data_IF_131143709672
#
_entry.id   IF_131143709672
#
_cell.length_a   1.000
_cell.length_b   1.000
_cell.length_c   1.000
_cell.angle_alpha   90.00
_cell.angle_beta   90.00
_cell.angle_gamma   90.00
#
_symmetry.space_group_name_H-M   'P 1'
#
loop_
_entity.id
_entity.type
_entity.pdbx_description
1 polymer ?
#
# COMPACT_ATOMS: atom_id res chain seq x y z
N UNK A 1 33.60 1.26 -12.84
CA UNK A 1 32.38 1.37 -13.46
C UNK A 1 32.35 0.41 -14.81
N UNK A 2 31.31 -0.59 -14.56
CA UNK A 2 31.91 -1.39 -15.85
C UNK A 2 30.98 -0.67 -17.10
N UNK A 3 31.41 -1.27 -18.33
CA UNK A 3 31.12 -1.11 -19.36
C UNK A 3 29.70 -1.31 -19.27
N UNK A 4 29.07 -0.44 -20.18
CA UNK A 4 27.49 -0.65 -20.74
C UNK A 4 27.43 -2.15 -21.92
N UNK A 5 26.50 -2.80 -21.60
CA UNK A 5 26.26 -3.48 -22.79
C UNK A 5 25.68 -2.52 -24.04
N UNK A 6 25.82 -3.42 -25.05
CA UNK A 6 25.43 -2.85 -26.92
C UNK A 6 23.98 -2.11 -26.70
N UNK A 7 22.96 -3.25 -25.73
CA UNK A 7 21.75 -2.85 -25.50
C UNK A 7 21.40 -1.96 -25.15
N UNK A 8 22.30 -1.33 -23.62
CA UNK A 8 22.07 -0.42 -22.81
C UNK A 8 22.52 0.71 -23.59
N UNK A 9 23.59 0.53 -24.44
CA UNK A 9 24.10 1.81 -24.91
C UNK A 9 23.15 2.48 -26.07
N UNK A 10 22.31 1.01 -26.85
CA UNK A 10 21.33 1.46 -27.71
C UNK A 10 19.90 2.19 -27.73
N UNK A 11 19.93 1.49 -26.29
CA UNK A 11 18.70 2.72 -25.44
C UNK A 11 18.88 3.86 -25.60
N UNK A 12 20.22 4.24 -24.45
CA UNK A 12 20.33 5.05 -24.30
C UNK A 12 20.56 6.48 -25.76
N UNK A 13 20.95 5.89 -27.00
CA UNK A 13 20.40 6.71 -28.49
C UNK A 13 19.19 7.08 -28.69
N UNK A 14 18.32 5.81 -28.50
CA UNK A 14 16.98 6.22 -28.96
C UNK A 14 16.17 6.87 -27.68
N UNK A 15 16.70 7.21 -26.59
CA UNK A 15 15.91 8.38 -25.51
C UNK A 15 16.73 10.24 -25.97
N UNK A 16 17.99 9.50 -25.98
CA UNK A 16 18.77 11.09 -26.47
C UNK A 16 18.47 11.77 -27.67
N UNK A 17 17.72 10.66 -28.64
CA UNK A 17 17.33 11.21 -30.00
C UNK A 17 15.94 12.00 -29.67
N UNK A 18 15.26 11.06 -28.62
CA UNK A 18 14.08 11.76 -28.66
C UNK A 18 13.65 12.33 -27.24
N UNK A 19 14.76 13.08 -26.67
CA UNK A 19 15.23 14.04 -25.59
C UNK A 19 14.04 14.74 -25.18
N UNK A 20 13.49 15.66 -26.04
CA UNK A 20 12.69 16.47 -26.42
C UNK A 20 11.30 15.49 -25.24
N UNK A 21 10.66 14.82 -26.18
CA UNK A 21 9.59 14.19 -26.41
C UNK A 21 9.79 13.61 -24.25
N UNK A 22 10.87 13.23 -24.29
CA UNK A 22 11.07 12.46 -23.37
C UNK A 22 10.72 13.14 -22.28
N UNK A 23 11.44 14.30 -22.13
CA UNK A 23 10.83 15.25 -20.86
C UNK A 23 9.69 15.74 -20.73
N UNK A 24 8.76 16.16 -22.27
CA UNK A 24 7.62 16.77 -22.03
C UNK A 24 6.64 15.76 -21.67
N UNK A 25 7.03 14.21 -21.88
CA UNK A 25 6.12 13.29 -21.42
C UNK A 25 6.50 12.93 -19.82
N UNK A 26 7.70 12.91 -18.96
CA UNK A 26 8.01 13.12 -17.62
C UNK A 26 7.24 14.66 -16.93
N UNK A 27 7.55 15.62 -17.20
CA UNK A 27 7.23 16.56 -16.90
C UNK A 27 5.13 16.41 -17.02
N UNK A 28 4.71 16.29 -17.89
CA UNK A 28 3.24 16.25 -17.89
C UNK A 28 2.82 14.65 -17.19
N UNK A 29 3.61 13.67 -17.03
CA UNK A 29 2.97 12.71 -16.19
C UNK A 29 3.59 13.17 -14.62
N UNK A 30 3.85 14.05 -14.32
CA UNK A 30 4.62 14.47 -12.72
C UNK A 30 3.57 15.81 -12.21
N UNK A 31 3.12 16.93 -13.76
CA UNK A 31 2.75 17.68 -13.33
C UNK A 31 0.65 17.27 -13.02
N UNK A 32 0.08 16.33 -14.14
CA UNK A 32 -0.55 15.77 -14.62
C UNK A 32 -1.40 14.75 -14.18
N UNK A 33 -0.53 13.95 -14.62
CA UNK A 33 -1.38 12.41 -14.41
C UNK A 33 -1.00 11.89 -12.87
N UNK A 34 -0.12 11.99 -12.10
CA UNK A 34 0.44 11.52 -11.06
C UNK A 34 -0.75 12.15 -10.00
N UNK A 35 -0.73 13.39 -10.05
CA UNK A 35 -1.15 14.37 -9.10
C UNK A 35 -2.82 13.63 -9.05
N UNK A 36 -3.47 13.78 -10.86
CA UNK A 36 -5.37 13.55 -10.66
C UNK A 36 -5.25 12.10 -10.03
N UNK A 37 -4.21 11.36 -10.55
CA UNK A 37 -4.53 9.92 -9.69
C UNK A 37 -4.42 9.81 -8.36
N UNK A 38 -3.32 10.22 -7.65
CA UNK A 38 -3.08 10.28 -5.94
C UNK A 38 -4.38 11.35 -5.42
N UNK A 39 -4.53 12.18 -5.82
CA UNK A 39 -6.14 12.96 -5.52
C UNK A 39 -7.31 11.75 -5.55
N UNK A 40 -7.26 11.04 -6.48
CA UNK A 40 -8.86 10.52 -6.48
C UNK A 40 -8.96 8.89 -5.60
N UNK A 41 -7.72 8.46 -5.97
CA UNK A 41 -7.06 7.25 -4.66
C UNK A 41 -7.09 8.07 -3.04
N UNK A 42 -6.81 9.06 -2.73
CA UNK A 42 -6.93 9.67 -1.73
C UNK A 42 -8.69 9.84 -0.91
N UNK A 43 -9.69 10.60 -2.06
CA UNK A 43 -10.39 10.06 -2.06
C UNK A 43 -11.58 9.05 -1.53
N UNK A 44 -11.45 8.07 -2.35
CA UNK A 44 -11.48 6.50 -2.15
C UNK A 44 -11.54 5.97 -0.60
N UNK A 45 -10.08 6.95 -0.14
CA UNK A 45 -10.34 5.99 0.92
C UNK A 45 -10.72 7.04 2.23
N UNK A 46 -10.67 8.20 1.78
CA UNK A 46 -11.26 9.29 2.93
C UNK A 46 -13.04 8.88 2.99
N UNK A 47 -13.32 8.17 1.95
CA UNK A 47 -14.65 7.96 1.62
C UNK A 47 -14.61 6.88 2.49
N UNK A 48 -13.80 5.39 2.38
CA UNK A 48 -13.99 4.30 3.58
C UNK A 48 -13.98 4.26 4.42
N UNK A 49 -13.23 5.49 5.16
CA UNK A 49 -12.51 6.03 6.49
C UNK A 49 -13.99 7.06 6.71
N UNK A 50 -14.41 7.70 6.11
CA UNK A 50 -16.00 8.22 6.56
C UNK A 50 -17.18 7.57 6.60
N UNK A 51 -16.94 6.21 6.05
CA UNK A 51 -18.87 5.82 5.89
C UNK A 51 -18.14 4.08 6.79
N UNK A 52 -17.42 4.07 7.09
CA UNK A 52 -17.05 2.89 8.24
C UNK A 52 -16.33 3.36 9.98
N UNK A 53 -16.40 4.81 9.78
CA UNK A 53 -16.33 5.19 10.96
C UNK A 53 -15.23 5.02 11.48
N UNK A 54 -14.25 4.79 10.73
CA UNK A 54 -12.90 4.78 11.22
C UNK A 54 -11.96 6.18 11.26
N UNK A 55 -11.04 5.99 12.01
CA UNK A 55 -9.39 6.78 12.28
C UNK A 55 -8.92 6.64 11.15
N UNK A 56 -8.22 7.93 10.33
CA UNK A 56 -6.68 7.78 9.45
C UNK A 56 -6.77 8.87 8.98
N UNK A 57 -5.68 9.41 7.82
CA UNK A 57 -5.43 10.21 7.03
C UNK A 57 -5.06 10.23 5.88
N UNK A 58 -5.98 10.43 4.66
CA UNK A 58 -6.04 9.74 3.43
C UNK A 58 -5.49 11.05 2.35
N UNK A 59 -3.66 10.93 2.52
CA UNK A 59 -3.28 12.12 1.80
C UNK A 59 -1.61 11.54 0.64
N UNK A 60 -1.73 10.81 0.29
CA UNK A 60 -0.67 9.78 -0.31
C UNK A 60 -0.27 11.49 -1.45
N UNK A 61 -1.20 12.04 -2.24
CA UNK A 61 -0.82 12.87 -3.13
C UNK A 61 0.42 13.96 -2.38
N UNK A 62 0.19 14.58 -1.23
CA UNK A 62 1.33 15.45 -0.54
C UNK A 62 1.85 14.75 0.16
N UNK A 63 1.98 13.98 0.59
CA UNK A 63 2.22 13.29 2.12
C UNK A 63 3.18 11.68 1.63
N UNK A 64 2.78 11.38 0.26
CA UNK A 64 3.27 9.74 -0.05
C UNK A 64 2.69 8.77 0.76
N UNK A 65 1.96 8.88 1.99
CA UNK A 65 1.37 8.10 2.91
C UNK A 65 0.10 8.46 3.45
N UNK A 66 -0.59 6.90 3.47
CA UNK A 66 -1.98 6.71 4.16
C UNK A 66 -1.67 5.92 5.67
N UNK A 67 -2.82 6.39 6.17
CA UNK A 67 -3.10 5.12 7.42
C UNK A 67 -4.38 5.26 7.79
N UNK A 68 -4.94 4.25 8.07
CA UNK A 68 -6.06 4.30 8.57
C UNK A 68 -6.26 2.77 10.13
N UNK A 69 -7.49 3.43 10.55
CA UNK A 69 -7.42 2.33 11.73
C UNK A 69 -9.04 2.25 12.39
N UNK A 70 -9.31 0.89 12.42
CA UNK A 70 -10.96 1.00 13.53
C UNK A 70 -10.55 1.72 14.73
N UNK A 71 -11.64 2.53 15.00
CA UNK A 71 -11.51 3.42 16.34
C UNK A 71 -11.10 2.55 17.25
N UNK A 72 -11.28 1.44 17.24
CA UNK A 72 -11.24 0.51 18.95
C UNK A 72 -9.99 0.18 19.06
N UNK A 73 -8.91 0.67 18.33
CA UNK A 73 -7.61 0.56 17.81
C UNK A 73 -6.70 1.63 18.23
N UNK A 74 -7.42 2.75 18.55
CA UNK A 74 -7.25 3.75 19.03
C UNK A 74 -6.32 3.68 20.55
N UNK A 75 -5.49 4.49 20.90
CA UNK A 75 -5.27 4.17 22.43
C UNK A 75 -5.54 5.43 22.92
N UNK A 76 -4.89 6.64 22.31
CA UNK A 76 -5.63 8.46 22.50
C UNK A 76 -5.13 9.41 21.04
N UNK A 77 -5.33 9.92 20.82
CA UNK A 77 -5.81 11.07 19.62
C UNK A 77 -5.38 10.18 18.16
N UNK A 78 -4.11 10.38 17.53
CA UNK A 78 -3.69 9.41 16.66
C UNK A 78 -2.59 8.16 16.89
N UNK A 79 -2.61 8.09 17.79
CA UNK A 79 -1.74 7.29 18.30
C UNK A 79 -2.44 5.31 18.37
N UNK A 80 -2.41 4.85 17.62
CA UNK A 80 -2.90 3.45 17.29
C UNK A 80 -1.71 2.51 18.20
N UNK A 81 -2.57 1.18 18.46
CA UNK A 81 -2.27 -0.15 18.98
C UNK A 81 -1.54 -0.54 17.40
N UNK A 82 -3.01 -0.59 16.70
CA UNK A 82 -2.78 -1.34 15.58
C UNK A 82 -3.49 -0.44 14.26
N UNK A 83 -2.49 -0.41 13.19
CA UNK A 83 -3.06 0.20 11.72
C UNK A 83 -2.90 -0.17 10.89
N UNK A 84 -3.43 0.20 9.69
CA UNK A 84 -2.97 -0.42 8.11
C UNK A 84 -2.32 1.18 7.53
N UNK A 85 -1.51 0.91 6.91
CA UNK A 85 -0.67 1.83 6.11
C UNK A 85 -0.27 1.26 4.95
N UNK A 86 0.01 2.48 3.51
CA UNK A 86 0.53 2.62 2.57
C UNK A 86 1.41 2.33 2.82
N UNK A 87 2.07 1.28 1.73
CA UNK A 87 3.76 0.40 2.04
C UNK A 87 4.05 -0.04 -0.06
N UNK A 88 5.33 0.17 0.09
CA UNK A 88 5.87 -0.27 -0.99
C UNK A 88 6.90 -1.60 -0.92
N UNK A 89 7.00 -2.29 -1.56
CA UNK A 89 8.32 -3.69 -1.09
C UNK A 89 9.04 -3.61 -2.40
N UNK A 90 9.62 -2.32 -2.70
CA UNK A 90 10.60 -2.05 -3.45
C UNK A 90 11.19 -0.85 -3.16
N UNK A 91 12.06 -0.14 -3.31
CA UNK A 91 13.08 0.91 -3.67
C UNK A 91 12.23 2.34 -3.98
N UNK A 92 12.09 3.22 -3.56
CA UNK A 92 11.22 4.12 -3.76
C UNK A 92 11.98 5.08 -4.88
N UNK A 93 13.46 5.13 -4.84
CA UNK A 93 14.29 5.92 -5.48
C UNK A 93 14.40 5.18 -7.03
N UNK A 94 13.93 3.89 -7.35
CA UNK A 94 13.78 3.24 -8.75
C UNK A 94 12.96 3.68 -9.25
N UNK A 95 11.40 3.40 -8.72
CA UNK A 95 10.34 3.48 -9.85
C UNK A 95 9.15 4.41 -9.13
N UNK A 96 8.98 4.72 -9.95
CA UNK A 96 7.50 5.74 -10.00
C UNK A 96 6.05 4.75 -9.16
N UNK A 97 6.00 4.69 -8.16
CA UNK A 97 4.75 4.20 -7.44
C UNK A 97 3.79 3.69 -8.35
N UNK A 98 2.99 4.65 -9.41
CA UNK A 98 2.20 4.21 -10.16
C UNK A 98 2.76 3.52 -11.09
N UNK A 99 3.97 3.07 -11.32
CA UNK A 99 4.55 2.12 -11.77
C UNK A 99 4.82 0.65 -11.61
N UNK A 100 4.39 0.85 -10.75
CA UNK A 100 4.93 -0.65 -9.35
C UNK A 100 3.38 -1.03 -9.26
N UNK A 101 2.35 -0.04 -8.97
CA UNK A 101 0.92 0.02 -9.25
C UNK A 101 0.26 -1.49 -10.03
N UNK A 102 1.24 -0.46 -11.08
CA UNK A 102 0.31 -1.49 -12.71
C UNK A 102 1.64 -2.62 -12.73
N UNK A 103 2.08 -2.78 -12.22
CA UNK A 103 3.21 -4.11 -12.35
C UNK A 103 4.34 -3.69 -13.68
N UNK A 104 4.68 -2.62 -13.95
CA UNK A 104 5.51 -1.86 -14.83
C UNK A 104 6.74 -1.37 -14.05
N UNK A 105 6.70 -1.51 -12.99
CA UNK A 105 8.31 -1.32 -12.45
C UNK A 105 9.16 -2.02 -12.93
N UNK A 106 10.70 -1.58 -12.71
CA UNK A 106 11.86 -2.13 -13.12
C UNK A 106 12.16 -3.32 -11.91
N UNK A 107 11.82 -2.74 -10.61
CA UNK A 107 11.57 -3.56 -9.41
C UNK A 107 10.51 -4.34 -9.16
N UNK A 108 11.05 -5.50 -8.61
CA UNK A 108 10.10 -6.56 -8.16
C UNK A 108 9.46 -6.29 -7.20
N UNK A 109 8.73 -5.86 -7.35
CA UNK A 109 7.41 -5.92 -6.07
C UNK A 109 6.11 -5.00 -6.27
N UNK A 110 5.57 -4.64 -5.04
CA UNK A 110 4.20 -4.33 -4.98
C UNK A 110 4.21 -3.26 -3.99
N UNK A 111 2.95 -2.07 -4.53
CA UNK A 111 2.16 -1.06 -3.88
C UNK A 111 1.10 -1.90 -3.16
N UNK A 112 0.86 -1.17 -1.82
CA UNK A 112 -0.40 -1.78 -0.93
C UNK A 112 -0.77 -1.52 0.13
N UNK A 113 -1.31 -2.04 1.16
CA UNK A 113 -1.31 -1.87 2.53
C UNK A 113 -0.52 -2.81 3.39
N UNK A 114 0.02 -2.68 4.36
CA UNK A 114 0.66 -3.05 5.45
C UNK A 114 -0.01 -2.95 6.90
N UNK A 115 -0.33 -4.01 7.62
CA UNK A 115 -1.00 -4.04 9.02
C UNK A 115 0.20 -3.86 9.68
N UNK A 116 0.26 -3.21 10.56
CA UNK A 116 1.71 -2.44 11.14
C UNK A 116 1.23 -2.33 12.67
N UNK A 117 2.28 -3.02 14.08
CA UNK A 117 1.72 -3.17 15.00
C UNK A 117 2.56 -1.70 15.70
N UNK A 118 2.04 -1.17 16.65
CA UNK A 118 2.62 -0.52 17.54
C UNK A 118 3.67 -0.24 18.82
N UNK A 119 4.95 -1.61 18.46
CA UNK A 119 5.67 -1.97 19.14
C UNK A 119 5.92 -1.37 20.90
N UNK A 120 5.82 0.12 20.89
CA UNK A 120 5.57 0.61 22.29
C UNK A 120 4.41 0.21 22.92
N UNK A 121 3.47 -0.01 22.74
CA UNK A 121 2.03 -0.43 23.03
C UNK A 121 2.45 -1.94 23.93
N UNK A 122 3.45 -2.90 22.73
CA UNK A 122 3.21 -4.30 23.03
C UNK A 122 4.60 -4.21 23.99
N UNK A 123 5.12 -3.14 24.71
CA UNK A 123 6.25 -3.19 25.63
C UNK A 123 7.24 -3.67 25.18
N UNK A 124 7.71 -2.81 23.92
CA UNK A 124 8.66 -3.31 22.93
C UNK A 124 8.86 -3.92 21.41
N UNK A 125 10.07 -3.53 20.78
CA UNK A 125 10.21 -4.44 19.65
C UNK A 125 10.26 -5.93 20.16
N UNK A 126 11.35 -6.26 21.04
CA UNK A 126 11.60 -7.24 21.59
C UNK A 126 10.47 -8.15 22.41
N UNK A 127 9.49 -7.62 23.12
CA UNK A 127 8.28 -8.32 23.46
C UNK A 127 7.31 -9.10 22.24
N UNK A 128 7.23 -7.94 21.40
CA UNK A 128 6.62 -8.22 20.25
C UNK A 128 6.83 -9.53 19.47
N UNK A 129 8.51 -9.29 19.11
CA UNK A 129 8.91 -10.51 18.54
C UNK A 129 9.20 -11.65 18.58
N UNK A 130 9.21 -11.90 20.46
CA UNK A 130 8.59 -13.34 20.79
C UNK A 130 7.45 -13.69 21.25
N UNK A 131 6.09 -12.66 21.21
CA UNK A 131 5.27 -13.39 20.80
C UNK A 131 5.07 -13.61 19.85
N UNK A 132 5.14 -13.08 18.59
CA UNK A 132 5.20 -13.32 16.89
C UNK A 132 6.02 -14.59 16.54
N UNK A 133 6.79 -14.94 17.29
CA UNK A 133 7.24 -16.47 17.27
C UNK A 133 6.32 -17.25 17.80
N UNK A 134 5.86 -17.00 18.75
CA UNK A 134 4.81 -18.04 19.71
C UNK A 134 3.50 -18.26 19.44
N UNK A 135 3.47 -17.12 18.14
CA UNK A 135 1.26 -16.80 17.80
C UNK A 135 1.92 -18.19 16.80
N UNK A 136 2.68 -18.44 16.10
CA UNK A 136 2.48 -19.95 14.72
C UNK A 136 1.52 -21.11 15.01
N UNK A 137 1.56 -21.43 16.54
CA UNK A 137 0.57 -22.68 16.93
C UNK A 137 -0.91 -22.30 17.19
N UNK A 138 -0.75 -20.99 17.80
CA UNK A 138 -2.29 -20.73 18.49
C UNK A 138 -2.95 -20.29 17.76
N UNK A 139 -2.76 -19.39 16.37
CA UNK A 139 -3.39 -18.30 16.16
C UNK A 139 -3.67 -19.38 14.22
N UNK A 140 -3.19 -20.49 14.00
CA UNK A 140 -2.78 -20.65 13.28
C UNK A 140 -4.06 -20.50 12.30
N UNK A 141 -5.17 -21.15 12.13
CA UNK A 141 -6.51 -21.25 12.13
C UNK A 141 -6.84 -19.38 11.31
N UNK A 142 -6.52 -18.69 12.17
CA UNK A 142 -6.63 -17.27 12.10
C UNK A 142 -5.75 -16.23 11.19
N UNK A 143 -4.28 -17.00 10.96
CA UNK A 143 -3.55 -16.72 9.78
C UNK A 143 -4.05 -17.45 8.59
N UNK A 144 -4.79 -18.96 8.59
CA UNK A 144 -5.06 -19.17 7.58
C UNK A 144 -6.61 -18.34 6.71
N UNK A 145 -7.02 -17.92 7.92
CA UNK A 145 -8.48 -17.32 7.38
C UNK A 145 -7.73 -15.91 6.30
N UNK A 146 -6.81 -15.01 7.12
CA UNK A 146 -6.20 -13.69 6.32
C UNK A 146 -5.34 -14.07 5.19
N UNK A 147 -4.88 -15.27 5.08
CA UNK A 147 -4.44 -15.35 3.74
C UNK A 147 -5.39 -15.66 2.74
N UNK A 148 -6.87 -16.46 3.13
CA UNK A 148 -7.69 -16.70 2.21
C UNK A 148 -8.59 -15.10 1.93
N UNK A 149 -8.63 -14.39 2.74
CA UNK A 149 -9.38 -13.39 1.89
C UNK A 149 -7.86 -12.30 1.18
N UNK A 150 -7.07 -12.90 0.98
CA UNK A 150 -5.72 -12.35 0.42
C UNK A 150 -4.82 -11.18 0.92
N UNK A 151 -4.55 -11.26 2.06
CA UNK A 151 -3.43 -11.13 2.89
C UNK A 151 -2.28 -11.97 2.91
N UNK A 152 -1.36 -10.85 2.26
CA UNK A 152 -0.04 -11.96 2.49
C UNK A 152 1.11 -11.89 3.87
N UNK A 153 1.64 -12.72 4.02
CA UNK A 153 2.06 -13.50 5.39
C UNK A 153 3.40 -12.37 4.96
N UNK A 154 3.61 -11.50 5.64
CA UNK A 154 5.04 -11.43 5.81
C UNK A 154 6.10 -11.68 6.62
N UNK A 155 5.82 -12.54 7.70
CA UNK A 155 6.23 -12.78 8.76
C UNK A 155 6.21 -11.90 10.10
N UNK A 156 6.69 -12.53 11.07
CA UNK A 156 6.60 -11.67 12.29
C UNK A 156 5.39 -10.46 12.62
N UNK A 157 4.40 -11.55 12.48
CA UNK A 157 3.24 -10.39 12.67
C UNK A 157 3.13 -9.25 11.32
N UNK A 158 3.33 -9.55 10.80
CA UNK A 158 3.24 -8.59 9.78
C UNK A 158 2.19 -8.77 8.35
N UNK A 159 1.41 -8.04 8.23
CA UNK A 159 0.55 -8.67 6.95
C UNK A 159 0.17 -7.65 5.87
N UNK A 160 0.27 -8.10 4.54
CA UNK A 160 0.26 -6.91 3.36
C UNK A 160 -0.62 -7.06 2.47
N UNK A 161 -1.26 -6.12 1.93
CA UNK A 161 -2.38 -6.30 0.85
C UNK A 161 -1.85 -5.91 -0.11
N UNK A 162 -1.47 -6.73 -1.65
CA UNK A 162 -1.00 -5.31 -2.55
C UNK A 162 -2.48 -5.01 -3.67
N UNK A 163 -2.06 -3.98 -3.74
CA UNK A 163 -2.78 -3.20 -4.87
C UNK A 163 -2.50 -3.43 -6.27
N UNK A 164 -2.99 -3.88 -7.35
CA UNK A 164 -2.56 -4.13 -8.83
C UNK A 164 -3.66 -3.75 -9.04
N UNK A 165 -3.32 -2.48 -10.27
CA UNK A 165 -4.29 -1.95 -11.17
C UNK A 165 -3.61 -2.21 -13.09
N UNK A 166 -4.52 -2.38 -13.90
CA UNK A 166 -4.24 -2.55 -15.33
C UNK A 166 -3.70 -1.48 -16.33
N UNK A 167 -2.67 -1.58 -16.27
CA UNK A 167 -2.12 -0.50 -17.11
C UNK A 167 -2.67 -0.07 -18.22
N UNK A 168 -3.65 -0.87 -18.75
CA UNK A 168 -4.79 -0.51 -20.06
C UNK A 168 -5.89 0.25 -19.58
N UNK A 169 -6.14 -0.32 -18.46
CA UNK A 169 -7.53 0.35 -17.89
C UNK A 169 -6.73 1.79 -17.30
N UNK A 170 -6.30 1.89 -17.06
CA UNK A 170 -5.94 3.01 -16.53
C UNK A 170 -5.25 4.10 -17.84
N UNK A 171 -4.30 3.63 -19.08
CA UNK A 171 -5.20 4.41 -20.20
C UNK A 171 -6.17 5.08 -20.75
N UNK A 172 -6.87 3.78 -20.72
CA UNK A 172 -8.28 3.98 -21.42
C UNK A 172 -9.25 4.82 -20.56
N UNK A 173 -9.22 5.30 -19.36
CA UNK A 173 -10.06 5.96 -18.38
C UNK A 173 -9.11 7.38 -18.48
N UNK A 174 -8.19 7.76 -18.58
CA UNK A 174 -7.50 8.96 -18.78
C UNK A 174 -7.56 9.06 -20.14
N UNK A 175 -7.69 8.61 -21.51
CA UNK A 175 -8.06 9.03 -22.35
C UNK A 175 -9.53 9.24 -22.97
N UNK A 176 -10.35 8.72 -21.87
CA UNK A 176 -12.07 9.46 -22.24
C UNK A 176 -12.00 10.39 -20.88
N UNK A 177 -11.71 10.59 -20.35
CA UNK A 177 -12.56 11.22 -19.18
C UNK A 177 -11.27 12.59 -18.83
N UNK A 178 -9.86 12.63 -19.50
CA UNK A 178 -8.78 13.49 -19.02
C UNK A 178 -8.61 13.39 -17.24
N UNK A 179 -9.32 12.60 -16.69
CA UNK A 179 -9.22 12.39 -15.18
C UNK A 179 -9.64 11.08 -14.91
N UNK A 180 -9.18 11.06 -13.32
CA UNK A 180 -9.47 9.64 -12.85
C UNK A 180 -10.89 9.31 -12.03
N UNK A 181 -12.24 9.62 -12.11
CA UNK A 181 -13.28 9.61 -11.76
C UNK A 181 -13.14 8.28 -10.14
N UNK A 182 -13.57 9.01 -9.02
CA UNK A 182 -13.93 7.88 -7.94
C UNK A 182 -14.57 6.63 -8.11
N UNK A 183 -15.52 6.55 -8.69
CA UNK A 183 -16.37 5.37 -9.23
C UNK A 183 -15.85 4.58 -10.28
N UNK A 184 -14.66 4.52 -11.14
CA UNK A 184 -14.20 4.04 -12.17
C UNK A 184 -14.03 2.64 -11.59
N UNK A 185 -13.59 1.96 -12.47
CA UNK A 185 -13.28 0.68 -12.74
C UNK A 185 -12.07 0.53 -12.37
N UNK A 186 -11.12 1.59 -12.25
CA UNK A 186 -9.80 1.53 -12.36
C UNK A 186 -9.38 1.53 -10.65
N UNK A 187 -10.32 2.18 -9.99
CA UNK A 187 -10.27 1.76 -8.47
C UNK A 187 -10.68 0.42 -8.03
N UNK A 188 -11.23 -0.36 -8.43
CA UNK A 188 -11.38 -1.72 -7.85
C UNK A 188 -10.77 -2.29 -7.26
N UNK A 189 -9.32 -2.43 -7.76
CA UNK A 189 -8.42 -3.01 -6.85
C UNK A 189 -8.43 -2.52 -5.34
N UNK A 190 -8.11 -1.06 -5.45
CA UNK A 190 -7.82 -0.37 -4.03
C UNK A 190 -9.62 -0.05 -3.21
N UNK A 191 -10.94 -0.17 -3.82
CA UNK A 191 -12.13 -0.93 -3.27
C UNK A 191 -11.67 -2.14 -2.55
N UNK A 192 -11.40 -3.50 -3.33
CA UNK A 192 -11.38 -4.72 -2.61
C UNK A 192 -10.41 -4.70 -1.87
N UNK A 193 -9.25 -4.49 -1.60
CA UNK A 193 -8.00 -4.09 -1.06
C UNK A 193 -8.90 -3.54 0.61
N UNK A 194 -9.58 -2.05 0.70
CA UNK A 194 -10.14 -1.63 1.62
C UNK A 194 -11.58 -2.71 2.15
N UNK A 195 -12.17 -3.21 1.56
CA UNK A 195 -12.95 -4.47 2.09
C UNK A 195 -12.00 -5.70 2.52
N UNK A 196 -10.84 -5.75 2.03
CA UNK A 196 -10.23 -7.36 2.93
C UNK A 196 -9.82 -6.27 4.42
N UNK A 197 -9.31 -4.95 3.98
CA UNK A 197 -8.92 -4.43 5.47
C UNK A 197 -9.76 -5.02 6.66
N UNK A 198 -11.16 -4.14 6.22
CA UNK A 198 -12.30 -4.30 6.98
C UNK A 198 -12.55 -6.02 7.35
N UNK A 199 -12.55 -6.83 6.60
CA UNK A 199 -13.34 -8.19 6.98
C UNK A 199 -11.76 -8.73 8.06
N UNK A 200 -10.40 -8.25 7.67
CA UNK A 200 -9.64 -8.93 8.30
C UNK A 200 -9.47 -8.25 10.02
N UNK A 201 -10.17 -7.45 10.36
CA UNK A 201 -10.08 -6.26 11.58
C UNK A 201 -10.35 -7.34 12.57
N UNK A 202 -11.15 -8.39 12.61
CA UNK A 202 -11.73 -8.89 13.95
C UNK A 202 -10.64 -10.18 13.99
N UNK A 203 -10.57 -10.89 13.30
CA UNK A 203 -9.06 -11.24 13.15
C UNK A 203 -7.51 -11.38 13.37
N UNK A 204 -7.67 -9.76 12.89
CA UNK A 204 -6.04 -9.40 14.16
C UNK A 204 -6.38 -8.87 15.12
N UNK A 205 -7.48 -8.44 15.68
CA UNK A 205 -7.57 -8.36 16.86
C UNK A 205 -7.63 -9.81 18.06
N UNK A 206 -8.13 -10.02 17.38
CA UNK A 206 -8.21 -12.03 17.75
C UNK A 206 -7.20 -12.31 18.40
N UNK A 207 -6.19 -12.01 17.04
CA UNK A 207 -4.81 -12.37 16.77
C UNK A 207 -3.61 -11.59 18.05
N UNK A 208 -4.19 -10.49 18.32
CA UNK A 208 -3.03 -9.60 18.53
C UNK A 208 -3.48 -9.17 20.37
N UNK A 209 -5.05 -9.07 21.23
CA UNK A 209 -5.21 -9.26 21.85
C UNK A 209 -4.55 -9.73 23.02
N UNK A 210 -3.59 -11.01 23.02
CA UNK A 210 -3.19 -11.52 24.49
C UNK A 210 -1.78 -11.18 24.08
N UNK A 211 -1.47 -10.06 23.12
CA UNK A 211 0.07 -9.61 23.33
C UNK A 211 0.28 -8.81 24.43
N UNK A 212 -1.18 -7.94 24.74
CA UNK A 212 -1.11 -7.14 25.95
C UNK A 212 -1.15 -7.85 27.14
N UNK A 213 -1.65 -9.07 27.01
CA UNK A 213 -1.56 -10.19 28.90
C UNK A 213 -0.53 -10.35 29.00
N UNK A 214 0.35 -10.58 28.28
CA UNK A 214 2.01 -11.05 29.04
C UNK A 214 2.42 -10.07 29.25
N UNK A 215 1.64 -9.09 29.74
CA UNK A 215 2.83 -7.96 29.92
C UNK A 215 2.78 -7.70 31.82
N UNK A 216 2.00 -8.96 32.73
CA UNK A 216 1.92 -8.91 33.99
C UNK A 216 2.36 -9.39 34.76
#
# INVERSE_FOLDING_TARGET
MNKLSETERQAGVQLLSQLKMFNEAVVYFDQHIEPAFWKSFDKCIDRFIKNNNWAGDADYENKGYCWLAPKNWLIEDDNCKYYFATSTTVDEELDYTLAVLTGQGIEQGNFGFEFQLNAAHFGGARKLASYNNSMSEKHKEDKEKLIKIGLKDQVKGNYFIPIIIDSKLLADCWALNGEFPVEHEIFSPLRNALEILFESTNTLDNMFRDAIEVSE
#
